data_IF_177364312890
#
_entry.id   IF_177364312890
#
_cell.length_a   1.000
_cell.length_b   1.000
_cell.length_c   1.000
_cell.angle_alpha   90.00
_cell.angle_beta   90.00
_cell.angle_gamma   90.00
#
_symmetry.space_group_name_H-M   'P 1'
#
loop_
_entity.id
_entity.type
_entity.pdbx_description
1 polymer ?
#
# COMPACT_ATOMS: atom_id res chain seq x y z
N UNK A 1 23.12 7.30 40.14
CA UNK A 1 21.85 8.08 39.75
C UNK A 1 21.72 7.14 38.44
N UNK A 2 19.96 5.89 38.36
CA UNK A 2 19.90 5.22 37.04
C UNK A 2 18.59 6.68 36.44
N UNK A 3 19.08 7.12 35.50
CA UNK A 3 18.00 7.87 34.40
C UNK A 3 16.94 6.70 33.92
N UNK A 4 15.95 6.67 34.21
CA UNK A 4 15.04 6.42 33.71
C UNK A 4 14.99 6.26 31.89
N UNK A 5 15.06 5.44 30.63
CA UNK A 5 14.86 5.37 29.65
C UNK A 5 13.64 6.31 28.97
N UNK A 6 12.45 6.35 29.04
CA UNK A 6 11.56 6.80 29.25
C UNK A 6 10.82 7.81 30.49
N UNK A 7 10.94 9.06 30.94
CA UNK A 7 9.64 9.89 31.64
C UNK A 7 8.44 9.95 30.75
N UNK A 8 7.60 10.10 32.28
CA UNK A 8 6.18 10.50 31.73
C UNK A 8 6.10 11.18 30.49
N UNK A 9 7.04 12.05 30.38
CA UNK A 9 6.49 13.00 29.16
C UNK A 9 7.02 12.35 27.90
N UNK A 10 7.59 11.70 27.93
CA UNK A 10 8.07 11.06 26.57
C UNK A 10 7.33 10.07 26.05
N UNK A 11 6.55 9.78 27.25
CA UNK A 11 5.58 8.36 26.99
C UNK A 11 4.79 8.77 26.73
N UNK A 12 3.89 10.39 27.36
CA UNK A 12 2.91 10.37 26.21
C UNK A 12 3.00 10.99 25.06
N UNK A 13 3.93 11.88 24.98
CA UNK A 13 4.56 12.40 23.61
C UNK A 13 4.81 11.38 22.51
N UNK A 14 5.01 10.05 22.71
CA UNK A 14 5.12 8.90 21.78
C UNK A 14 3.82 8.43 21.78
N UNK A 15 2.69 8.21 22.72
CA UNK A 15 1.20 7.82 22.65
C UNK A 15 0.65 8.93 22.26
N UNK A 16 0.59 10.07 22.02
CA UNK A 16 0.14 10.90 21.11
C UNK A 16 0.22 10.72 19.77
N UNK A 17 1.39 11.04 19.66
CA UNK A 17 1.99 10.88 18.47
C UNK A 17 1.77 9.62 17.43
N UNK A 18 1.66 8.93 18.04
CA UNK A 18 0.88 6.90 17.49
C UNK A 18 -0.26 7.33 17.15
N UNK A 19 -1.35 7.60 18.16
CA UNK A 19 -2.46 8.08 17.72
C UNK A 19 -3.04 8.70 16.73
N UNK A 20 -1.99 9.94 16.51
CA UNK A 20 -2.54 11.05 15.51
C UNK A 20 -1.78 10.20 13.89
N UNK A 21 -0.62 9.14 13.75
CA UNK A 21 -0.05 8.39 12.89
C UNK A 21 -1.26 7.45 12.43
N UNK A 22 -1.97 6.85 13.42
CA UNK A 22 -3.07 6.21 12.80
C UNK A 22 -3.82 6.64 12.77
N UNK A 23 -4.48 7.62 13.09
CA UNK A 23 -5.49 7.81 12.43
C UNK A 23 -5.21 8.99 10.55
N UNK A 24 -4.26 9.61 10.94
CA UNK A 24 -3.99 9.81 9.58
C UNK A 24 -3.17 8.39 8.25
N UNK A 25 -2.87 7.76 9.02
CA UNK A 25 -3.21 6.62 7.95
C UNK A 25 -4.19 5.61 7.65
N UNK A 26 -5.51 5.79 8.87
CA UNK A 26 -6.60 5.78 8.36
C UNK A 26 -7.47 6.27 7.87
N UNK A 27 -7.79 7.76 7.85
CA UNK A 27 -7.67 8.76 6.71
C UNK A 27 -6.57 8.74 5.01
N UNK A 28 -6.04 7.91 5.29
CA UNK A 28 -4.99 7.80 4.25
C UNK A 28 -5.69 6.01 3.17
N UNK A 29 -6.07 5.42 3.76
CA UNK A 29 -6.32 4.36 3.53
C UNK A 29 -8.16 4.33 2.78
N UNK A 30 -8.56 4.98 3.55
CA UNK A 30 -10.32 5.28 3.54
C UNK A 30 -9.99 6.51 1.94
N UNK A 31 -9.06 7.25 1.77
CA UNK A 31 -9.14 8.01 0.91
C UNK A 31 -8.98 7.51 -0.39
N UNK A 32 -7.78 6.18 -0.13
CA UNK A 32 -7.38 5.78 -1.62
C UNK A 32 -8.28 4.25 -1.88
N UNK A 33 -9.27 4.15 -0.72
CA UNK A 33 -10.37 2.88 -1.49
C UNK A 33 -9.50 1.60 -1.66
N UNK A 34 -10.05 1.15 -2.64
CA UNK A 34 -9.10 0.01 -3.14
C UNK A 34 -7.96 0.14 -3.87
N UNK A 35 -7.58 1.34 -3.76
CA UNK A 35 -6.34 1.53 -4.42
C UNK A 35 -4.85 1.89 -3.71
N UNK A 36 -5.33 1.23 -2.24
CA UNK A 36 -4.32 1.03 -1.27
C UNK A 36 -3.79 -0.54 -0.85
N UNK A 37 -4.47 -1.61 -1.94
CA UNK A 37 -4.92 -2.84 -1.80
C UNK A 37 -3.43 -3.30 -3.07
N UNK A 38 -2.65 -4.74 -2.40
CA UNK A 38 -1.84 -5.37 -2.85
C UNK A 38 -2.37 -5.55 -4.74
N UNK A 39 -3.53 -6.08 -4.66
CA UNK A 39 -4.42 -6.78 -5.72
C UNK A 39 -4.21 -4.93 -7.06
N UNK A 40 -4.97 -4.06 -5.66
CA UNK A 40 -4.94 -2.58 -6.87
C UNK A 40 -3.51 -2.37 -7.32
N UNK A 41 -2.54 -2.62 -6.82
CA UNK A 41 -0.94 -2.04 -6.79
C UNK A 41 -0.26 -3.17 -8.05
N UNK A 42 -0.80 -4.52 -7.78
CA UNK A 42 -0.49 -5.20 -9.00
C UNK A 42 -1.01 -5.16 -10.31
N UNK A 43 -2.59 -4.62 -10.18
CA UNK A 43 -3.04 -4.23 -11.61
C UNK A 43 -2.75 -3.11 -12.31
N UNK A 44 -2.58 -2.30 -11.45
CA UNK A 44 -1.63 -1.39 -11.71
C UNK A 44 -0.15 -1.02 -12.63
N UNK A 45 0.47 -2.10 -11.76
CA UNK A 45 2.04 -2.41 -12.20
C UNK A 45 2.33 -3.20 -13.18
N UNK A 46 0.96 -4.32 -13.56
CA UNK A 46 0.64 -5.10 -15.20
C UNK A 46 0.62 -4.19 -16.04
N UNK A 47 -0.51 -2.91 -15.78
CA UNK A 47 -0.93 -1.96 -17.19
C UNK A 47 0.05 -1.18 -17.00
N UNK A 48 1.08 -0.73 -16.31
CA UNK A 48 1.82 0.20 -16.80
C UNK A 48 3.27 -0.41 -17.27
N UNK A 49 3.78 -1.52 -16.57
CA UNK A 49 4.99 -2.14 -17.01
C UNK A 49 5.06 -2.91 -17.80
N UNK A 50 4.07 -3.81 -17.34
CA UNK A 50 3.72 -5.38 -18.10
C UNK A 50 3.56 -5.47 -19.42
N UNK A 51 2.10 -5.24 -19.65
CA UNK A 51 1.34 -4.80 -20.60
C UNK A 51 1.50 -3.92 -21.73
N UNK A 52 2.36 -3.29 -21.61
CA UNK A 52 3.66 -2.59 -23.05
C UNK A 52 4.62 -3.39 -23.48
N UNK A 53 5.09 -4.28 -22.85
CA UNK A 53 6.37 -5.37 -22.80
C UNK A 53 5.57 -6.30 -24.22
N UNK A 54 4.16 -7.09 -23.71
CA UNK A 54 3.63 -7.99 -23.96
C UNK A 54 3.72 -7.71 -25.87
N UNK A 55 4.47 -8.37 -26.75
CA UNK A 55 3.81 -7.83 -28.09
C UNK A 55 2.87 -8.59 -28.36
N UNK A 56 2.15 -8.02 -29.60
CA UNK A 56 1.29 -8.50 -30.88
C UNK A 56 1.10 -10.05 -31.26
N UNK A 57 0.50 -10.79 -30.71
CA UNK A 57 0.39 -12.31 -31.15
C UNK A 57 0.89 -13.09 -29.83
N UNK A 58 1.67 -12.08 -28.62
CA UNK A 58 1.51 -13.07 -27.62
C UNK A 58 0.57 -13.18 -26.75
N UNK A 59 0.27 -14.44 -25.97
CA UNK A 59 -0.68 -14.70 -25.01
C UNK A 59 -0.06 -14.09 -23.57
N UNK A 60 -1.57 -13.37 -22.92
CA UNK A 60 -1.19 -13.43 -21.37
C UNK A 60 -2.58 -13.54 -20.75
N UNK A 61 -2.42 -13.51 -19.10
CA UNK A 61 -3.42 -14.18 -18.32
C UNK A 61 -4.27 -13.17 -17.96
N UNK A 62 -5.31 -12.46 -18.12
CA UNK A 62 -6.06 -11.17 -17.77
C UNK A 62 -6.29 -11.65 -16.58
N UNK A 63 -7.07 -10.31 -15.84
CA UNK A 63 -7.73 -10.37 -14.13
C UNK A 63 -8.62 -11.21 -14.11
N UNK A 64 -9.48 -11.66 -15.36
CA UNK A 64 -10.47 -12.78 -14.74
C UNK A 64 -9.64 -14.18 -14.54
N UNK A 65 -8.73 -14.33 -14.97
CA UNK A 65 -7.83 -16.08 -15.24
C UNK A 65 -7.67 -16.44 -16.44
N UNK A 66 -8.46 -15.89 -17.44
CA UNK A 66 -8.18 -16.03 -18.93
C UNK A 66 -7.19 -15.79 -19.41
N UNK A 67 -6.71 -17.12 -20.59
CA UNK A 67 -5.65 -16.59 -21.32
C UNK A 67 -6.59 -15.89 -22.71
N UNK A 68 -5.17 -14.44 -22.24
CA UNK A 68 -5.95 -13.39 -24.02
C UNK A 68 -4.44 -13.55 -25.11
N UNK A 69 -4.96 -13.10 -26.25
CA UNK A 69 -3.57 -12.96 -26.47
C UNK A 69 -4.07 -11.49 -26.86
N UNK A 70 -2.97 -10.83 -27.30
CA UNK A 70 -2.53 -8.97 -27.81
C UNK A 70 -2.86 -8.59 -29.23
#
# INVERSE_FOLDING_TARGET
>A
FRVPASDAALTEAVQVTNAARREAYARSAQAAGDGATTEAAAARMFQTQLLPRISTGQWYRNAQGQWVQR
#
